data_IF_396550989771
#
_entry.id   IF_396550989771
#
_cell.length_a   1.000
_cell.length_b   1.000
_cell.length_c   1.000
_cell.angle_alpha   90.00
_cell.angle_beta   90.00
_cell.angle_gamma   90.00
#
_symmetry.space_group_name_H-M   'P 1'
#
loop_
_entity.id
_entity.type
_entity.pdbx_description
1 polymer ?
#
# COMPACT_ATOMS: atom_id res chain seq x y z
N UNK A 1 3.42 0.64 18.41
CA UNK A 1 3.43 -0.90 18.91
C UNK A 1 2.31 -1.46 18.14
N UNK A 2 1.80 -1.07 16.77
CA UNK A 2 0.69 -1.92 15.65
C UNK A 2 0.66 -3.23 15.72
N UNK A 3 0.07 -4.00 16.82
CA UNK A 3 -0.37 -5.71 16.34
C UNK A 3 -2.13 -5.31 16.70
N UNK A 4 -1.88 -6.65 15.64
CA UNK A 4 -3.59 -6.45 14.77
C UNK A 4 -4.26 -5.75 14.04
N UNK A 5 -3.51 -6.36 12.97
CA UNK A 5 -4.12 -5.96 11.75
C UNK A 5 -4.63 -7.02 11.35
N UNK A 6 -6.28 -7.04 10.83
CA UNK A 6 -7.51 -8.13 10.84
C UNK A 6 -7.25 -8.82 10.20
N UNK A 7 -6.33 -10.42 10.29
CA UNK A 7 -6.41 -11.42 9.89
C UNK A 7 -7.53 -11.87 9.54
N UNK A 8 -8.74 -11.76 9.84
CA UNK A 8 -9.58 -12.46 9.34
C UNK A 8 -10.73 -11.40 7.70
N UNK A 9 -9.87 -10.59 7.58
CA UNK A 9 -9.99 -10.10 6.03
C UNK A 9 -9.03 -11.14 5.24
N UNK A 10 -8.41 -11.44 5.33
CA UNK A 10 -6.93 -11.93 4.60
C UNK A 10 -7.35 -12.95 4.69
N UNK A 11 -7.93 -13.93 5.29
CA UNK A 11 -8.35 -15.53 5.35
C UNK A 11 -9.56 -15.55 4.12
N UNK A 12 -10.64 -14.49 4.28
CA UNK A 12 -11.37 -14.61 3.67
C UNK A 12 -11.10 -14.20 2.23
N UNK A 13 -10.12 -13.64 1.71
CA UNK A 13 -10.00 -13.67 0.56
C UNK A 13 -9.13 -14.71 0.11
N UNK A 14 -8.22 -15.57 0.57
CA UNK A 14 -7.82 -16.92 0.68
C UNK A 14 -8.62 -17.63 0.17
N UNK A 15 -9.93 -17.81 1.11
CA UNK A 15 -10.91 -18.56 0.60
C UNK A 15 -11.49 -18.59 -0.85
N UNK A 16 -12.06 -16.89 -1.05
CA UNK A 16 -12.39 -17.10 -2.00
C UNK A 16 -11.70 -17.17 -3.36
N UNK A 17 -10.09 -16.78 -3.03
CA UNK A 17 -9.16 -17.49 -4.07
C UNK A 17 -8.60 -18.74 -4.62
N UNK A 18 -9.30 -19.31 -3.47
CA UNK A 18 -9.02 -20.81 -4.03
C UNK A 18 -10.38 -21.60 -4.33
N UNK A 19 -11.85 -21.06 -4.01
CA UNK A 19 -12.84 -21.20 -4.48
C UNK A 19 -13.30 -20.84 -6.08
N UNK A 20 -12.58 -19.70 -6.20
CA UNK A 20 -12.99 -19.44 -7.68
C UNK A 20 -11.47 -20.51 -8.76
N UNK A 21 -10.45 -20.98 -8.02
CA UNK A 21 -9.94 -22.60 -8.89
C UNK A 21 -8.65 -21.82 -9.32
N UNK A 22 -7.88 -20.73 -8.46
CA UNK A 22 -6.61 -20.47 -8.66
C UNK A 22 -5.35 -21.01 -8.17
N UNK A 23 -4.85 -21.75 -9.29
CA UNK A 23 -3.86 -22.51 -8.93
C UNK A 23 -2.34 -21.75 -8.94
N UNK A 24 -2.30 -21.06 -7.39
CA UNK A 24 -1.45 -20.33 -6.82
C UNK A 24 -0.76 -21.00 -5.57
N UNK A 25 0.49 -20.48 -5.68
CA UNK A 25 1.66 -21.15 -4.59
C UNK A 25 0.62 -20.23 -3.08
N UNK A 26 0.13 -21.15 -2.10
CA UNK A 26 -0.15 -20.70 -1.30
C UNK A 26 0.95 -20.94 -0.16
N UNK A 27 1.81 -21.65 -0.65
CA UNK A 27 2.62 -22.30 0.46
C UNK A 27 3.34 -20.86 0.72
N UNK A 28 3.91 -19.93 -0.05
CA UNK A 28 4.80 -19.13 -0.53
C UNK A 28 3.98 -17.70 -0.17
N UNK A 29 2.73 -17.67 0.15
CA UNK A 29 2.17 -16.54 0.52
C UNK A 29 2.65 -15.36 1.35
N UNK A 30 2.76 -14.06 1.17
CA UNK A 30 3.49 -13.35 2.18
C UNK A 30 2.54 -12.37 2.12
N UNK A 31 2.57 -11.32 3.06
CA UNK A 31 1.68 -10.26 3.35
C UNK A 31 2.46 -8.76 3.45
N UNK A 32 1.70 -7.27 2.91
CA UNK A 32 3.14 -6.63 2.53
C UNK A 32 3.64 -6.42 3.83
N UNK A 33 3.27 -6.47 5.01
CA UNK A 33 3.17 -6.05 6.12
C UNK A 33 4.36 -7.09 7.11
N UNK A 34 4.29 -8.14 6.76
CA UNK A 34 5.33 -9.46 7.04
C UNK A 34 6.84 -8.76 7.23
N UNK A 35 7.70 -9.24 8.08
CA UNK A 35 8.71 -8.74 8.73
C UNK A 35 9.90 -8.53 7.08
N UNK A 36 9.72 -9.83 6.32
CA UNK A 36 10.35 -10.06 5.58
C UNK A 36 9.83 -9.08 4.44
N UNK A 37 8.82 -8.70 3.46
CA UNK A 37 8.41 -7.90 3.21
C UNK A 37 9.07 -6.30 3.48
N UNK A 38 9.09 -6.32 5.19
CA UNK A 38 9.38 -4.79 5.36
C UNK A 38 10.53 -4.62 5.35
N UNK A 39 11.68 -5.55 5.54
CA UNK A 39 12.88 -5.79 5.07
C UNK A 39 13.48 -5.13 3.82
N UNK A 40 12.73 -5.85 2.62
CA UNK A 40 13.11 -5.68 1.09
C UNK A 40 12.67 -4.25 1.04
N UNK A 41 11.01 -3.61 2.01
CA UNK A 41 10.83 -2.19 1.32
C UNK A 41 12.38 -1.24 1.83
N UNK A 42 12.59 -1.44 3.13
CA UNK A 42 13.51 -0.82 3.80
C UNK A 42 14.75 -0.84 3.10
N UNK A 43 14.88 -1.80 2.29
CA UNK A 43 16.50 -1.76 1.78
C UNK A 43 16.25 -1.15 0.47
N UNK A 44 15.06 -1.12 -0.25
CA UNK A 44 15.24 -0.43 -1.57
C UNK A 44 14.66 1.17 -1.25
N UNK A 45 14.58 1.32 -0.43
CA UNK A 45 14.30 2.74 0.47
C UNK A 45 15.27 3.49 0.33
N UNK A 46 16.20 2.75 1.01
CA UNK A 46 17.27 2.92 1.34
C UNK A 46 18.52 3.44 0.49
N UNK A 47 18.53 2.51 -0.42
CA UNK A 47 19.36 2.33 -2.22
C UNK A 47 18.91 3.55 -2.87
N UNK A 48 17.42 3.73 -2.95
CA UNK A 48 17.24 5.06 -3.89
C UNK A 48 17.51 6.11 -3.10
N UNK A 49 17.30 6.43 -1.61
CA UNK A 49 17.99 7.63 -1.13
C UNK A 49 19.63 7.82 -1.80
N UNK A 50 20.27 6.54 -1.18
CA UNK A 50 21.26 6.80 -1.34
C UNK A 50 21.74 6.93 -2.91
N UNK A 51 21.47 6.74 -4.20
CA UNK A 51 21.35 7.31 -5.14
C UNK A 51 20.45 8.45 -5.58
N UNK A 52 20.23 9.28 -4.58
CA UNK A 52 19.66 10.39 -4.68
C UNK A 52 18.33 10.49 -5.42
N UNK A 53 17.69 9.85 -5.73
CA UNK A 53 16.25 9.39 -6.48
C UNK A 53 15.32 9.49 -5.07
N UNK A 54 15.51 9.37 -4.16
CA UNK A 54 14.26 9.70 -3.48
C UNK A 54 15.49 10.89 -2.04
N UNK A 55 14.59 12.05 -2.28
CA UNK A 55 14.82 13.02 -1.24
C UNK A 55 13.93 13.95 -0.34
N UNK A 56 14.12 14.78 0.52
CA UNK A 56 13.24 15.54 1.10
C UNK A 56 13.10 16.43 0.59
N UNK A 57 12.16 17.32 -0.28
CA UNK A 57 11.54 18.53 -0.08
C UNK A 57 10.45 19.45 -0.05
N UNK A 58 10.24 20.83 0.42
CA UNK A 58 8.95 21.44 0.34
C UNK A 58 8.30 21.66 -0.96
N UNK A 59 7.21 21.15 -1.57
CA UNK A 59 6.46 21.26 -2.56
C UNK A 59 5.15 21.31 -2.47
N UNK A 60 4.54 21.76 -3.08
CA UNK A 60 3.04 21.31 -3.19
C UNK A 60 2.37 19.79 -3.64
N UNK A 61 1.70 19.77 -2.56
CA UNK A 61 1.45 18.35 -2.88
C UNK A 61 -0.34 18.42 -2.64
N UNK A 62 -1.12 16.91 -3.09
CA UNK A 62 -1.78 17.17 -2.91
C UNK A 62 -2.58 16.59 -1.33
N UNK A 63 -3.00 17.22 -0.51
CA UNK A 63 -3.66 16.92 1.19
C UNK A 63 -5.09 17.18 1.12
N UNK A 64 -5.13 15.76 1.63
CA UNK A 64 -6.52 15.18 2.76
C UNK A 64 -6.65 15.89 4.10
N UNK A 65 -7.74 16.90 4.25
CA UNK A 65 -8.07 17.02 5.41
C UNK A 65 -8.71 15.74 6.40
N UNK A 66 -9.47 15.09 5.57
CA UNK A 66 -9.93 14.16 6.08
C UNK A 66 -8.78 12.53 6.32
N UNK A 67 -8.32 12.38 5.41
CA UNK A 67 -7.29 11.26 5.88
C UNK A 67 -6.08 11.88 6.45
N UNK A 68 -6.06 13.35 6.59
CA UNK A 68 -4.67 14.16 7.34
C UNK A 68 -3.06 13.37 6.78
N UNK A 69 -3.40 13.08 5.28
CA UNK A 69 -2.25 12.90 4.84
C UNK A 69 -1.86 13.46 3.44
N UNK A 70 -0.63 13.56 3.00
CA UNK A 70 -0.38 14.00 1.66
C UNK A 70 -1.16 12.31 0.71
N UNK A 71 -1.72 13.12 -0.31
CA UNK A 71 -2.12 11.71 -0.90
C UNK A 71 -1.41 11.92 -3.00
N UNK A 72 -0.79 10.70 -3.50
CA UNK A 72 -0.80 10.79 -5.19
C UNK A 72 -2.05 11.41 -5.72
N UNK A 73 -1.19 11.59 -6.95
CA UNK A 73 -2.20 12.35 -8.19
C UNK A 73 -2.92 10.89 -8.65
N UNK A 74 -2.69 9.68 -8.31
CA UNK A 74 -3.35 9.06 -9.05
C UNK A 74 -4.99 8.37 -7.92
N UNK A 75 -4.83 8.71 -6.64
CA UNK A 75 -5.52 8.86 -5.67
C UNK A 75 -6.79 9.88 -6.22
N UNK A 76 -6.15 10.54 -6.31
CA UNK A 76 -7.59 11.69 -6.40
C UNK A 76 -8.37 11.51 -7.92
N UNK A 77 -9.41 11.10 -7.33
CA UNK A 77 -10.66 10.53 -8.20
C UNK A 77 -11.11 12.29 -8.28
N UNK A 78 -11.29 12.76 -9.73
CA UNK A 78 -11.96 13.64 -10.50
C UNK A 78 -12.84 13.34 -10.76
N UNK A 79 -13.86 13.71 -9.40
CA UNK A 79 -15.60 13.84 -9.82
C UNK A 79 -15.78 15.14 -10.22
N UNK A 80 -16.28 15.14 -12.01
CA UNK A 80 -17.24 16.31 -12.28
C UNK A 80 -18.70 16.45 -12.02
N UNK A 81 -18.78 17.19 -10.38
CA UNK A 81 -19.55 18.43 -10.01
C UNK A 81 -20.22 18.76 -10.92
N UNK A 82 -21.19 18.48 -11.97
CA UNK A 82 -22.38 19.27 -12.46
C UNK A 82 -23.30 19.97 -11.19
N UNK A 83 -23.01 21.23 -10.99
CA UNK A 83 -23.70 21.70 -10.40
C UNK A 83 -25.22 21.99 -11.31
N UNK A 84 -26.46 21.50 -11.01
CA UNK A 84 -27.45 21.91 -11.32
C UNK A 84 -27.33 23.74 -11.57
#
# INVERSE_FOLDING_TARGET
MVTLGDFRKGDRIYEQLRMMGCSVDFDRATFTMDPKMCKAVMEAFVRLHDEGLIYRCCRLINWSCTLRSAISDIEVGTAFVFSR
#
